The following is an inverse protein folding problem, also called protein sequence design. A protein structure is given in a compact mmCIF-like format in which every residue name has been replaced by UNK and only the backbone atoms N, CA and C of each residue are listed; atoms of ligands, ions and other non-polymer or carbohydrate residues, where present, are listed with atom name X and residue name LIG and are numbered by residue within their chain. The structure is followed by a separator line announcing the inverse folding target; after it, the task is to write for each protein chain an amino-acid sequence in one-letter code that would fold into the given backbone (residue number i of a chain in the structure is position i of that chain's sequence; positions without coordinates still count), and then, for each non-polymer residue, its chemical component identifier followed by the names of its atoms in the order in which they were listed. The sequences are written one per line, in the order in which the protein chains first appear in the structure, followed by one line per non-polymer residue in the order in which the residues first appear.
data_IF_019410067930
#
_entry.id   IF_019410067930
#
_cell.length_a   1.000
_cell.length_b   1.000
_cell.length_c   1.000
_cell.angle_alpha   90.00
_cell.angle_beta   90.00
_cell.angle_gamma   90.00
#
_symmetry.space_group_name_H-M   'P 1'
#
loop_
_entity.id
_entity.type
_entity.pdbx_description
1 polymer ?
#
# COMPACT_ATOMS: atom_id res chain seq x y z
N UNK A 1 -36.90 -24.73 -3.62
CA UNK A 1 -37.63 -24.41 -4.43
C UNK A 1 -38.54 -23.26 -3.90
N UNK A 2 -38.68 -22.49 -4.90
CA UNK A 2 -38.72 -21.00 -5.01
C UNK A 2 -40.48 -20.74 -4.53
N UNK A 3 -40.69 -19.29 -4.68
CA UNK A 3 -41.46 -18.47 -4.96
C UNK A 3 -42.10 -18.04 -3.42
N UNK A 4 -41.79 -16.84 -2.94
CA UNK A 4 -42.47 -15.91 -3.34
C UNK A 4 -43.94 -15.09 -3.22
N UNK A 5 -44.36 -14.16 -2.21
CA UNK A 5 -45.72 -13.64 -2.38
C UNK A 5 -45.17 -12.05 -1.34
N UNK A 6 -45.52 -11.27 -1.69
CA UNK A 6 -45.93 -10.16 -2.04
C UNK A 6 -47.15 -9.21 -1.36
N UNK A 7 -46.33 -8.13 -0.90
CA UNK A 7 -46.60 -6.66 -0.54
C UNK A 7 -48.38 -6.49 0.02
N UNK A 8 -48.23 -5.34 0.74
CA UNK A 8 -49.29 -5.04 1.05
C UNK A 8 -49.71 -4.77 2.60
N UNK A 9 -49.50 -4.35 3.51
CA UNK A 9 -50.57 -2.83 3.86
C UNK A 9 -50.15 -2.48 5.22
N UNK A 10 -49.49 -1.01 5.12
CA UNK A 10 -50.16 0.16 6.48
C UNK A 10 -48.97 0.48 6.51
N UNK A 11 -49.53 1.80 5.50
CA UNK A 11 -48.85 3.10 5.76
C UNK A 11 -49.33 3.72 6.75
N UNK A 12 -48.37 4.24 7.88
CA UNK A 12 -48.60 4.76 8.85
C UNK A 12 -47.09 5.68 9.37
N UNK A 13 -47.66 6.69 9.36
CA UNK A 13 -46.69 7.92 10.30
C UNK A 13 -45.18 8.07 9.43
N UNK A 14 -45.60 9.23 8.09
CA UNK A 14 -44.27 10.16 8.31
C UNK A 14 -43.47 10.51 9.27
N UNK A 15 -41.95 10.27 8.97
CA UNK A 15 -40.76 10.87 9.71
C UNK A 15 -39.97 11.01 7.93
N UNK A 16 -40.03 12.09 7.65
CA UNK A 16 -39.44 12.59 6.37
C UNK A 16 -38.25 12.94 6.79
N UNK A 17 -37.08 11.78 7.05
CA UNK A 17 -35.47 12.69 7.31
C UNK A 17 -34.88 11.74 6.27
N UNK A 18 -34.99 12.13 5.00
CA UNK A 18 -33.85 11.77 3.98
C UNK A 18 -32.84 9.86 4.05
N UNK A 19 -32.98 9.39 3.13
CA UNK A 19 -32.29 8.17 2.60
C UNK A 19 -30.53 9.38 2.53
N UNK A 20 -29.78 8.45 2.68
CA UNK A 20 -28.12 8.23 2.13
C UNK A 20 -27.68 7.01 2.35
N UNK A 21 -28.10 5.81 1.55
CA UNK A 21 -26.82 4.90 1.58
C UNK A 21 -25.40 5.33 1.20
N UNK A 22 -24.45 4.81 1.84
CA UNK A 22 -22.94 5.41 1.08
C UNK A 22 -22.29 4.32 1.86
N UNK A 23 -21.62 3.29 1.03
CA UNK A 23 -20.57 2.30 0.81
C UNK A 23 -19.51 3.33 1.74
N UNK A 24 -18.45 2.36 2.45
CA UNK A 24 -16.80 2.78 2.77
C UNK A 24 -16.18 1.82 2.66
N UNK A 25 -15.89 0.67 1.55
CA UNK A 25 -13.96 0.17 2.05
C UNK A 25 -13.38 1.15 1.94
N UNK A 26 -13.04 1.61 2.50
CA UNK A 26 -11.34 1.86 2.71
C UNK A 26 -10.53 0.88 2.28
N UNK A 27 -10.65 0.84 0.78
CA UNK A 27 -9.37 0.54 -0.21
C UNK A 27 -7.99 1.66 0.03
N UNK A 28 -7.19 1.24 0.73
CA UNK A 28 -6.37 2.06 1.10
C UNK A 28 -5.52 2.16 -0.01
N UNK A 29 -5.89 2.54 -1.25
CA UNK A 29 -5.08 3.11 -2.54
C UNK A 29 -4.38 4.04 -1.93
N UNK A 30 -3.25 3.83 -1.45
CA UNK A 30 -2.40 5.15 -1.64
C UNK A 30 -1.89 5.58 -2.81
N UNK A 31 -1.98 6.54 -3.13
CA UNK A 31 -1.76 7.22 -4.45
C UNK A 31 -0.27 7.18 -3.72
N UNK A 32 0.42 6.72 -5.07
CA UNK A 32 1.90 6.86 -5.40
C UNK A 32 1.94 8.82 -5.55
N UNK A 33 1.64 9.57 -4.93
CA UNK A 33 2.21 10.49 -4.47
C UNK A 33 3.91 10.76 -5.22
N UNK A 34 4.29 11.62 -6.48
CA UNK A 34 5.73 11.64 -6.41
C UNK A 34 6.71 12.43 -5.81
N UNK A 35 6.80 12.04 -4.60
CA UNK A 35 7.81 12.13 -3.11
C UNK A 35 8.68 13.16 -4.28
N UNK A 36 9.10 14.19 -4.19
CA UNK A 36 10.47 14.92 -3.99
C UNK A 36 11.70 14.01 -3.55
N UNK A 37 12.37 13.05 -3.80
CA UNK A 37 13.59 12.14 -3.69
C UNK A 37 14.74 13.76 -3.17
N UNK A 38 14.96 13.29 -2.14
CA UNK A 38 16.15 14.05 -2.09
C UNK A 38 17.51 13.42 -2.27
N UNK A 39 18.52 13.81 -2.16
CA UNK A 39 20.00 13.33 -3.02
C UNK A 39 19.99 12.31 -2.07
N UNK A 40 19.87 11.96 -0.80
CA UNK A 40 20.24 10.74 0.25
C UNK A 40 19.65 9.68 -0.35
N UNK A 41 17.82 10.03 -0.30
CA UNK A 41 17.11 9.05 -0.22
C UNK A 41 17.56 8.23 -2.13
N UNK A 42 18.37 8.94 -2.86
CA UNK A 42 18.36 8.76 -4.52
C UNK A 42 19.87 7.90 -4.07
N UNK A 43 20.52 8.48 -3.29
CA UNK A 43 22.35 7.52 -2.66
C UNK A 43 20.97 5.57 -2.10
N UNK A 44 20.54 5.67 -0.95
CA UNK A 44 19.50 4.77 -0.40
C UNK A 44 19.13 3.75 -1.15
N UNK A 45 18.01 4.39 -2.79
CA UNK A 45 17.62 3.46 -3.14
C UNK A 45 18.54 2.82 -4.20
N UNK A 46 19.81 3.63 -4.27
CA UNK A 46 21.12 2.63 -5.81
C UNK A 46 21.59 1.83 -4.73
N UNK A 47 22.06 2.04 -3.18
CA UNK A 47 22.64 1.29 -3.05
C UNK A 47 21.86 -0.23 -2.40
N UNK A 48 20.20 0.23 -2.28
CA UNK A 48 19.47 -0.63 -1.66
C UNK A 48 19.35 -1.32 -3.37
N UNK A 49 19.37 -1.33 -4.30
CA UNK A 49 19.39 -1.92 -5.73
C UNK A 49 20.57 -2.68 -5.96
N UNK A 50 21.87 -1.88 -5.76
CA UNK A 50 22.81 -2.81 -5.69
C UNK A 50 23.18 -3.67 -4.76
N UNK A 51 22.61 -3.59 -3.34
CA UNK A 51 22.75 -4.78 -2.68
C UNK A 51 21.61 -6.25 -3.05
N UNK A 52 20.57 -5.91 -3.46
CA UNK A 52 19.67 -6.51 -4.29
C UNK A 52 19.72 -7.30 -5.86
N UNK A 53 20.83 -7.30 -5.84
CA UNK A 53 21.26 -7.23 -7.67
C UNK A 53 22.12 -8.88 -7.60
N UNK A 54 20.97 -9.46 -8.01
CA UNK A 54 20.87 -11.30 -9.07
C UNK A 54 20.18 -11.85 -7.37
N UNK A 55 19.09 -11.19 -6.71
CA UNK A 55 18.95 -12.03 -6.04
C UNK A 55 17.56 -12.91 -6.91
N UNK A 56 16.84 -13.67 -6.43
CA UNK A 56 15.99 -14.68 -7.08
C UNK A 56 14.97 -14.18 -7.07
N UNK A 57 14.20 -13.99 -8.42
CA UNK A 57 13.03 -12.95 -8.81
C UNK A 57 12.67 -11.94 -8.28
N UNK A 58 14.01 -11.06 -8.58
CA UNK A 58 14.24 -9.65 -8.35
C UNK A 58 14.87 -9.26 -9.89
N UNK A 59 13.81 -8.64 -10.50
CA UNK A 59 14.12 -8.07 -12.07
C UNK A 59 14.63 -6.95 -11.40
N UNK A 60 15.14 -6.03 -12.51
CA UNK A 60 15.74 -4.89 -12.39
C UNK A 60 14.42 -3.81 -11.92
N UNK A 61 13.18 -3.95 -12.68
CA UNK A 61 12.21 -3.11 -12.46
C UNK A 61 11.69 -3.82 -10.78
N UNK A 62 11.63 -4.87 -10.48
CA UNK A 62 11.08 -5.22 -9.17
C UNK A 62 11.79 -5.10 -8.17
N UNK A 63 13.45 -5.14 -7.95
CA UNK A 63 13.90 -3.94 -7.08
C UNK A 63 13.98 -3.12 -7.28
N UNK A 64 14.26 -1.98 -8.04
CA UNK A 64 13.35 -0.85 -8.29
C UNK A 64 12.18 -0.47 -7.21
N UNK A 65 11.38 -0.77 -7.64
CA UNK A 65 10.10 -0.57 -7.41
C UNK A 65 9.94 -0.86 -5.35
N UNK A 66 10.49 -2.24 -4.99
CA UNK A 66 10.58 -2.51 -3.67
C UNK A 66 11.55 -1.54 -3.34
N UNK A 67 13.12 -1.21 -3.38
CA UNK A 67 13.44 -0.32 -3.22
C UNK A 67 13.18 1.46 -2.98
N UNK A 68 12.05 1.96 -4.03
CA UNK A 68 11.57 2.64 -3.42
C UNK A 68 10.41 2.70 -2.53
N UNK A 69 9.50 1.98 -2.83
CA UNK A 69 8.54 1.74 -1.90
C UNK A 69 8.97 1.70 -0.24
N UNK A 70 10.48 0.79 0.34
CA UNK A 70 11.40 0.85 1.24
C UNK A 70 11.73 2.43 1.30
N UNK A 71 12.31 2.88 0.85
CA UNK A 71 12.43 4.60 0.85
C UNK A 71 11.08 5.67 1.01
N UNK A 72 9.71 5.06 0.75
CA UNK A 72 9.00 5.69 1.32
C UNK A 72 8.34 5.64 2.21
N UNK A 73 8.23 4.40 2.63
CA UNK A 73 8.09 3.84 4.04
C UNK A 73 8.99 4.10 5.33
N UNK A 74 10.22 5.17 4.85
CA UNK A 74 11.84 5.50 6.05
C UNK A 74 11.33 6.83 6.45
N UNK A 75 11.45 7.67 7.19
CA UNK A 75 11.34 9.07 7.86
C UNK A 75 12.86 9.59 7.48
N UNK A 76 12.51 10.75 7.00
CA UNK A 76 13.68 11.86 6.19
C UNK A 76 14.52 11.99 7.60
N UNK A 77 14.49 11.81 8.46
CA UNK A 77 15.78 11.68 9.52
C UNK A 77 16.32 10.87 10.08
N UNK A 78 15.90 9.36 9.41
CA UNK A 78 16.70 8.46 9.60
C UNK A 78 18.15 8.23 9.19
N UNK A 79 18.99 7.40 10.13
CA UNK A 79 20.52 7.45 10.31
C UNK A 79 21.04 6.05 10.50
N UNK A 80 19.96 4.73 10.08
CA UNK A 80 19.85 3.48 9.95
C UNK A 80 21.00 3.25 8.69
N UNK A 81 22.11 2.85 8.36
CA UNK A 81 22.56 1.94 7.29
C UNK A 81 20.89 1.04 6.78
N UNK A 82 20.61 1.14 5.15
CA UNK A 82 20.11 0.01 4.79
C UNK A 82 19.19 -1.32 5.12
N UNK A 83 20.33 -1.72 5.30
CA UNK A 83 20.38 -3.19 5.99
C UNK A 83 20.06 -3.35 7.59
N UNK A 84 20.35 -2.37 7.96
CA UNK A 84 20.14 -1.95 9.43
C UNK A 84 18.39 -1.72 9.83
N UNK A 85 18.07 -0.80 8.91
CA UNK A 85 16.71 -0.45 8.82
C UNK A 85 15.54 -1.41 8.13
N UNK A 86 16.06 -2.35 6.99
CA UNK A 86 15.51 -3.14 6.43
C UNK A 86 15.58 -4.64 7.57
N UNK A 87 16.71 -5.24 8.24
CA UNK A 87 16.28 -5.96 9.43
C UNK A 87 15.33 -5.36 10.91
N UNK A 88 15.57 -3.83 10.54
CA UNK A 88 14.42 -3.44 11.96
C UNK A 88 12.99 -3.64 11.65
N UNK A 89 12.67 -3.70 10.43
CA UNK A 89 11.51 -3.12 9.98
C UNK A 89 10.70 -4.11 8.70
N UNK A 90 10.17 -5.74 9.04
CA UNK A 90 10.61 -6.89 8.50
C UNK A 90 9.31 -6.75 7.88
N UNK A 91 8.31 -5.69 8.39
CA UNK A 91 6.84 -5.78 7.53
C UNK A 91 6.70 -4.68 6.55
N UNK A 92 7.73 -3.71 6.64
CA UNK A 92 7.65 -3.20 5.37
C UNK A 92 8.55 -3.86 4.66
N UNK A 93 9.28 -4.70 4.77
CA UNK A 93 9.78 -5.52 3.94
C UNK A 93 9.18 -6.42 3.20
N UNK A 94 8.10 -7.17 3.86
CA UNK A 94 7.00 -7.89 3.49
C UNK A 94 6.12 -6.97 2.47
N UNK A 95 5.38 -6.35 3.07
CA UNK A 95 4.63 -4.97 1.99
C UNK A 95 5.79 -4.25 0.96
N UNK A 96 6.68 -4.14 0.90
CA UNK A 96 7.06 -3.71 -0.38
C UNK A 96 7.19 -4.64 -1.44
N UNK A 97 8.03 -6.37 -0.56
CA UNK A 97 8.15 -7.26 -1.64
C UNK A 97 6.23 -7.69 -2.20
N UNK A 98 5.56 -7.66 -1.68
CA UNK A 98 4.47 -8.24 -1.90
C UNK A 98 3.92 -6.88 -2.92
N UNK A 99 4.12 -5.40 -3.04
CA UNK A 99 3.62 -4.33 -3.76
C UNK A 99 4.93 -4.10 -4.83
N UNK A 100 5.99 -4.57 -4.88
CA UNK A 100 6.85 -4.80 -6.02
C UNK A 100 6.72 -6.43 -6.89
N UNK A 101 5.47 -6.98 -6.61
CA UNK A 101 5.61 -8.48 -7.03
C UNK A 101 6.64 -9.30 -6.73
N UNK A 102 7.30 -9.26 -5.74
CA UNK A 102 8.60 -9.97 -5.61
C UNK A 102 7.87 -11.23 -4.83
N UNK A 103 7.96 -12.70 -4.76
CA UNK A 103 8.04 -13.85 -3.73
C UNK A 103 7.16 -13.66 -3.52
#
# INVERSE_FOLDING_TARGET
MEFSSGDRTKQGRFMKKFACAVLSALALTSPAFAQKMTSDDIKWINQCISDNKGEEGGTPAIIRAYCICMNEKMDDDETRSVTQWEKANPEARQDCEKQAGWK
#
